data_IF_657511013137
#
_entry.id   IF_657511013137
#
_cell.length_a   1.000
_cell.length_b   1.000
_cell.length_c   1.000
_cell.angle_alpha   90.00
_cell.angle_beta   90.00
_cell.angle_gamma   90.00
#
_symmetry.space_group_name_H-M   'P 1'
#
loop_
_entity.id
_entity.type
_entity.pdbx_description
1 polymer ?
#
# COMPACT_ATOMS: atom_id res chain seq x y z
N UNK A 1 -2.46 -7.87 2.75
CA UNK A 1 -1.30 -7.20 2.94
C UNK A 1 0.24 -7.02 3.01
N UNK A 2 1.15 -6.05 3.33
CA UNK A 2 2.09 -6.32 3.45
C UNK A 2 3.08 -5.60 4.21
N UNK A 3 3.72 -6.10 4.90
CA UNK A 3 4.78 -6.03 5.96
C UNK A 3 6.29 -5.54 6.07
N UNK A 4 7.00 -4.43 5.15
CA UNK A 4 8.13 -4.21 4.66
C UNK A 4 8.77 -4.38 6.17
N UNK A 5 9.78 -5.05 6.30
CA UNK A 5 10.93 -5.01 7.74
C UNK A 5 12.07 -4.95 7.31
N UNK A 6 11.91 -3.28 7.55
CA UNK A 6 13.39 -2.65 6.56
C UNK A 6 14.38 -2.24 8.02
N UNK A 7 15.49 -1.81 7.75
CA UNK A 7 16.57 -1.17 8.54
C UNK A 7 17.02 -0.05 7.97
N UNK A 8 15.92 1.36 8.16
CA UNK A 8 16.42 2.61 7.67
C UNK A 8 17.45 2.81 7.63
N UNK A 9 18.39 2.52 8.44
CA UNK A 9 20.11 2.71 8.45
C UNK A 9 20.78 2.42 7.04
N UNK A 10 20.07 1.72 5.90
CA UNK A 10 20.65 1.11 5.21
C UNK A 10 20.17 1.81 3.37
N UNK A 11 19.20 2.70 3.93
CA UNK A 11 18.39 3.81 3.12
C UNK A 11 18.18 5.30 3.51
N UNK A 12 17.37 5.28 4.30
CA UNK A 12 17.15 6.72 4.55
C UNK A 12 16.52 7.20 6.16
N UNK A 13 17.18 7.63 6.81
CA UNK A 13 17.33 7.84 8.38
C UNK A 13 15.41 8.74 8.08
N UNK A 14 14.17 8.54 7.66
CA UNK A 14 13.19 9.52 7.17
C UNK A 14 11.98 8.74 7.25
N UNK A 15 11.01 9.31 8.31
CA UNK A 15 10.00 8.22 8.40
C UNK A 15 8.96 8.73 7.57
N UNK A 16 9.32 9.96 7.01
CA UNK A 16 7.79 10.59 6.31
C UNK A 16 8.35 10.28 4.36
N UNK A 17 9.87 10.40 4.18
CA UNK A 17 10.39 8.88 3.15
C UNK A 17 9.56 8.01 3.03
N UNK A 18 10.36 7.56 4.07
CA UNK A 18 9.46 5.75 4.07
C UNK A 18 8.23 5.79 3.74
N UNK A 19 7.30 6.51 4.27
CA UNK A 19 5.68 6.02 4.37
C UNK A 19 5.65 6.92 3.14
N UNK A 20 6.37 7.84 1.81
CA UNK A 20 6.38 8.07 1.08
C UNK A 20 6.55 6.90 -0.33
N UNK A 21 7.45 6.21 0.39
CA UNK A 21 8.22 4.92 -0.71
C UNK A 21 6.76 3.87 -0.88
N UNK A 22 6.24 3.89 0.56
CA UNK A 22 5.58 2.54 0.45
C UNK A 22 3.85 2.80 -0.47
N UNK A 23 3.60 4.40 -0.45
CA UNK A 23 2.78 4.79 -1.40
C UNK A 23 3.20 4.87 -2.74
N UNK A 24 3.90 5.47 -3.15
CA UNK A 24 4.65 5.00 -4.29
C UNK A 24 4.78 3.94 -5.25
N UNK A 25 4.83 2.69 -4.38
CA UNK A 25 4.94 1.47 -4.17
C UNK A 25 3.47 0.85 -4.85
N UNK A 26 2.80 1.20 -4.52
CA UNK A 26 1.21 1.30 -4.76
C UNK A 26 0.46 1.82 -5.77
N UNK A 27 0.82 2.66 -5.86
CA UNK A 27 0.54 3.74 -7.05
C UNK A 27 1.32 3.36 -8.21
N UNK A 28 2.51 2.46 -8.26
CA UNK A 28 3.22 1.64 -9.36
C UNK A 28 1.86 0.28 -9.77
N UNK A 29 1.84 -0.53 -8.25
CA UNK A 29 0.80 -1.46 -9.12
C UNK A 29 -0.05 -1.05 -9.57
N UNK A 30 -1.10 0.09 -8.85
CA UNK A 30 -2.30 0.70 -9.76
C UNK A 30 -2.09 1.09 -11.30
N UNK A 31 -0.86 1.50 -11.47
CA UNK A 31 -0.76 2.10 -12.94
C UNK A 31 -0.83 0.57 -13.65
N UNK A 32 0.07 -0.32 -13.30
CA UNK A 32 0.16 -1.88 -13.98
C UNK A 32 -1.56 -1.93 -14.69
N UNK A 33 -2.60 -1.55 -13.94
CA UNK A 33 -3.92 -2.14 -14.18
C UNK A 33 -4.93 -0.75 -15.00
N UNK A 34 -3.87 0.00 -15.57
CA UNK A 34 -4.34 1.36 -15.95
C UNK A 34 -5.37 2.16 -14.76
N UNK A 35 -5.31 2.38 -13.38
CA UNK A 35 -5.74 2.96 -12.10
C UNK A 35 -4.94 4.03 -12.05
N UNK A 36 -5.33 5.27 -11.84
CA UNK A 36 -4.82 7.01 -11.45
C UNK A 36 -4.72 6.70 -10.23
N UNK A 37 -3.92 6.09 -9.12
CA UNK A 37 -3.67 5.96 -7.92
C UNK A 37 -3.11 7.33 -7.82
N UNK A 38 -3.83 8.03 -6.23
CA UNK A 38 -2.85 9.53 -5.97
C UNK A 38 -2.57 9.62 -4.49
N UNK A 39 -1.94 10.54 -3.95
CA UNK A 39 -1.88 10.93 -2.46
C UNK A 39 -2.80 11.80 -2.11
N UNK A 40 -3.20 11.90 -0.89
CA UNK A 40 -3.84 13.11 -0.62
C UNK A 40 -3.19 13.70 0.75
N UNK A 41 -2.87 15.34 0.21
CA UNK A 41 -2.24 15.51 1.64
C UNK A 41 -3.09 15.95 3.17
N UNK A 42 -2.34 15.24 4.01
CA UNK A 42 -2.31 15.42 5.19
C UNK A 42 -3.72 13.64 5.17
N UNK A 43 -3.49 13.33 4.64
CA UNK A 43 -4.33 12.02 4.74
C UNK A 43 -3.70 10.82 4.25
N UNK A 44 -2.80 9.94 5.68
CA UNK A 44 -2.03 8.87 4.73
C UNK A 44 -2.92 7.67 4.36
N UNK A 45 -2.19 7.16 2.75
CA UNK A 45 -2.77 5.79 1.86
C UNK A 45 -2.56 6.28 0.99
N UNK A 46 -3.34 5.56 -0.01
CA UNK A 46 -3.53 5.61 -1.86
C UNK A 46 -4.92 5.78 -2.12
N UNK A 47 -4.83 6.75 -2.46
CA UNK A 47 -6.51 7.07 -3.14
C UNK A 47 -6.89 6.76 -4.74
N UNK A 48 -7.95 6.21 -5.22
CA UNK A 48 -8.18 6.31 -6.49
C UNK A 48 -9.72 6.94 -6.80
N UNK A 49 -10.52 7.94 -7.44
CA UNK A 49 -11.52 8.23 -7.58
C UNK A 49 -12.45 8.64 -6.73
N UNK A 50 -11.32 9.38 -5.69
CA UNK A 50 -12.02 9.87 -3.91
C UNK A 50 -12.06 8.87 -2.80
N UNK A 51 -11.89 6.80 -3.34
CA UNK A 51 -11.68 6.32 -2.50
C UNK A 51 -10.74 5.77 -1.91
N UNK A 52 -10.45 5.52 -0.89
CA UNK A 52 -9.09 4.80 -0.25
C UNK A 52 -9.16 3.31 -0.77
N UNK A 53 -7.79 3.29 -1.40
CA UNK A 53 -7.82 1.45 -1.82
C UNK A 53 -6.61 1.10 -0.62
N UNK A 54 -6.10 1.92 -0.22
CA UNK A 54 -4.88 1.30 1.06
C UNK A 54 -4.49 2.18 1.80
N UNK A 55 -4.52 1.25 3.06
CA UNK A 55 -4.36 1.96 4.20
C UNK A 55 -2.91 1.87 4.70
N UNK A 56 -1.78 2.42 4.95
CA UNK A 56 -0.55 2.51 5.42
C UNK A 56 -0.53 3.02 7.11
N UNK A 57 -0.35 2.21 7.76
CA UNK A 57 -0.01 1.98 9.10
C UNK A 57 1.54 1.42 9.23
N UNK A 58 2.79 2.26 9.78
CA UNK A 58 3.75 1.95 10.11
C UNK A 58 4.37 2.32 11.88
N UNK A 59 4.81 1.48 12.52
CA UNK A 59 5.74 1.65 13.47
C UNK A 59 7.99 1.55 13.34
N UNK A 60 8.51 2.59 14.09
CA UNK A 60 9.32 2.12 13.52
C UNK A 60 10.40 2.03 14.88
N UNK A 61 11.24 1.32 15.69
CA UNK A 61 11.93 1.25 16.86
C UNK A 61 13.38 0.55 15.96
N UNK A 62 14.06 2.11 16.79
CA UNK A 62 15.77 1.58 16.56
C UNK A 62 16.15 1.80 14.80
N UNK A 63 15.07 2.45 14.21
CA UNK A 63 15.67 2.41 13.11
C UNK A 63 14.65 1.15 11.83
N UNK A 64 14.38 0.39 12.73
CA UNK A 64 13.83 -0.88 12.31
C UNK A 64 12.04 -0.67 12.13
N UNK A 65 11.90 -1.24 10.53
CA UNK A 65 10.38 -0.87 10.35
C UNK A 65 9.51 -1.80 10.64
N UNK A 66 8.31 -1.75 11.60
CA UNK A 66 7.09 -2.50 11.63
C UNK A 66 5.68 -2.03 11.01
N UNK A 67 4.77 -3.60 10.69
CA UNK A 67 3.54 -3.13 10.20
C UNK A 67 4.18 -2.83 8.28
N UNK A 68 3.51 -1.69 8.28
CA UNK A 68 3.21 -1.40 6.63
C UNK A 68 2.03 -1.16 5.90
N UNK A 69 1.35 -1.78 4.70
CA UNK A 69 0.14 -1.32 4.11
C UNK A 69 -1.07 -2.30 3.89
N UNK A 70 -2.36 -2.25 4.01
CA UNK A 70 -3.17 -3.05 3.66
C UNK A 70 -3.92 -2.58 1.87
N UNK A 71 -3.75 -3.08 1.17
CA UNK A 71 -4.64 -2.89 -0.21
C UNK A 71 -5.63 -3.38 -0.14
N UNK A 72 -7.12 -3.25 -0.74
CA UNK A 72 -8.12 -3.70 -0.66
C UNK A 72 -8.47 -4.25 -2.15
N UNK A 73 -7.88 -5.32 -2.62
CA UNK A 73 -7.94 -5.86 -4.02
C UNK A 73 -9.13 -6.27 -3.77
N UNK A 74 -9.70 -7.38 -3.45
CA UNK A 74 -11.11 -8.08 -3.41
C UNK A 74 -11.88 -8.36 -2.28
N UNK A 75 -11.86 -7.62 -0.62
CA UNK A 75 -11.80 -7.79 0.39
C UNK A 75 -13.61 -7.76 0.09
N UNK A 76 -14.23 -8.21 1.18
CA UNK A 76 -15.51 -8.06 1.72
C UNK A 76 -15.89 -6.25 2.23
N UNK A 77 -16.02 -5.44 1.67
CA UNK A 77 -16.09 -3.68 2.46
C UNK A 77 -17.47 -3.64 3.40
N UNK A 78 -18.52 -4.49 3.61
CA UNK A 78 -19.34 -4.34 4.63
C UNK A 78 -19.22 -3.63 6.19
N UNK A 79 -17.94 -4.54 6.15
CA UNK A 79 -17.21 -4.26 7.74
C UNK A 79 -16.91 -2.74 7.99
N UNK A 80 -16.59 -2.46 7.06
CA UNK A 80 -16.22 -0.89 6.87
C UNK A 80 -17.30 0.51 7.38
N UNK A 81 -18.52 -0.21 6.54
CA UNK A 81 -19.71 0.43 7.61
C UNK A 81 -19.90 0.96 8.85
N UNK A 82 -19.41 -0.28 9.44
CA UNK A 82 -19.58 -0.23 10.76
C UNK A 82 -18.43 0.41 11.48
N UNK A 83 -17.20 0.61 10.97
CA UNK A 83 -16.01 1.58 11.75
C UNK A 83 -16.31 2.91 10.96
N UNK A 84 -15.81 4.00 12.07
CA UNK A 84 -15.27 5.53 11.26
C UNK A 84 -14.01 5.07 10.85
N UNK A 85 -13.71 4.96 9.83
CA UNK A 85 -12.13 4.30 9.45
C UNK A 85 -11.60 5.40 9.71
N UNK A 86 -10.14 5.96 10.30
CA UNK A 86 -9.68 7.21 9.89
C UNK A 86 -10.15 8.11 10.81
N UNK A 87 -10.75 8.41 11.37
CA UNK A 87 -11.71 9.88 11.49
C UNK A 87 -12.17 10.30 10.46
N UNK A 88 -12.48 10.28 9.58
CA UNK A 88 -12.63 10.67 8.27
C UNK A 88 -14.17 10.39 8.09
N UNK A 89 -14.92 11.50 8.38
CA UNK A 89 -16.43 10.83 7.74
C UNK A 89 -16.94 10.87 6.68
N UNK A 90 -16.28 11.49 6.14
CA UNK A 90 -16.67 11.85 4.15
C UNK A 90 -16.03 11.23 2.98
N UNK A 91 -14.88 10.46 3.91
CA UNK A 91 -14.78 9.62 2.46
C UNK A 91 -14.26 7.99 2.29
N UNK A 92 -14.74 7.05 1.59
CA UNK A 92 -15.10 5.90 1.21
C UNK A 92 -13.98 5.67 1.22
N UNK A 93 -13.98 3.89 1.64
CA UNK A 93 -12.73 2.91 1.12
C UNK A 93 -13.60 2.44 -0.07
N UNK A 94 -12.63 1.55 -0.93
CA UNK A 94 -12.86 1.59 -2.05
C UNK A 94 -12.30 -0.20 -2.49
N UNK A 95 -12.25 -0.84 -3.35
CA UNK A 95 -11.55 -1.92 -3.38
C UNK A 95 -11.15 -2.27 -5.35
N UNK A 96 -9.78 -2.85 -5.47
CA UNK A 96 -9.23 -2.54 -6.99
C UNK A 96 -10.31 -3.46 -7.67
N UNK A 97 -11.33 -4.59 -6.91
CA UNK A 97 -12.18 -5.20 -7.85
C UNK A 97 -13.41 -4.45 -8.20
N UNK A 98 -13.53 -3.70 -8.16
CA UNK A 98 -14.64 -2.37 -8.36
C UNK A 98 -14.64 -2.07 -9.84
N UNK A 99 -13.33 -2.05 -9.96
CA UNK A 99 -12.63 -1.55 -11.52
C UNK A 99 -11.95 -2.24 -12.05
N UNK A 100 -11.51 -3.65 -11.79
CA UNK A 100 -10.78 -4.88 -12.27
C UNK A 100 -11.51 -6.14 -11.54
N UNK A 101 -12.95 -6.71 -12.01
CA UNK A 101 -13.69 -7.36 -10.86
C UNK A 101 -12.89 -8.93 -11.04
N UNK A 102 -12.25 -9.04 -12.33
CA UNK A 102 -11.18 -10.46 -11.89
C UNK A 102 -10.13 -10.14 -11.27
N UNK A 103 -9.68 -9.25 -10.59
CA UNK A 103 -8.31 -8.81 -10.30
C UNK A 103 -8.31 -10.11 -9.11
N UNK A 104 -6.91 -10.56 -9.02
CA UNK A 104 -7.10 -11.60 -7.86
C UNK A 104 -5.64 -10.80 -6.47
N UNK A 105 -5.72 -11.69 -5.72
CA UNK A 105 -4.42 -11.15 -4.54
C UNK A 105 -3.27 -11.81 -5.18
N UNK A 106 -3.15 -12.96 -5.62
CA UNK A 106 -1.96 -13.21 -6.49
C UNK A 106 -1.13 -12.53 -7.58
N UNK A 107 -2.26 -11.74 -8.29
CA UNK A 107 -1.57 -10.98 -9.45
C UNK A 107 -1.27 -9.94 -8.67
N UNK A 108 -1.75 -9.69 -7.82
CA UNK A 108 -0.92 -8.44 -7.45
C UNK A 108 -0.26 -8.45 -6.45
N UNK A 109 0.19 -9.13 -5.80
CA UNK A 109 1.04 -10.05 -5.00
C UNK A 109 2.39 -9.57 -5.58
N UNK A 110 2.27 -9.66 -6.86
CA UNK A 110 3.85 -10.63 -7.56
C UNK A 110 4.00 -8.99 -8.19
N UNK A 111 2.67 -8.23 -8.33
CA UNK A 111 3.09 -6.78 -9.12
C UNK A 111 3.56 -5.95 -7.69
N UNK A 112 3.47 -5.80 -6.42
CA UNK A 112 4.35 -5.53 -5.23
C UNK A 112 5.19 -5.62 -5.23
N UNK A 113 5.48 -7.33 -5.42
CA UNK A 113 6.67 -7.90 -5.16
C UNK A 113 8.16 -6.95 -6.02
N UNK A 114 7.44 -6.44 -7.40
CA UNK A 114 8.30 -6.12 -8.80
C UNK A 114 8.10 -4.63 -8.27
N UNK A 115 7.06 -3.86 -8.09
CA UNK A 115 7.49 -2.22 -7.86
C UNK A 115 7.81 -2.00 -6.74
N UNK A 116 7.92 -2.62 -5.23
CA UNK A 116 8.73 -2.84 -4.34
C UNK A 116 10.51 -2.61 -4.42
N UNK A 117 10.88 -3.73 -5.59
CA UNK A 117 11.92 -3.70 -5.61
C UNK A 117 12.58 -2.77 -6.30
N UNK A 118 11.79 -1.86 -7.54
CA UNK A 118 11.82 -0.82 -8.28
C UNK A 118 12.09 -0.08 -7.42
N UNK A 119 11.19 0.55 -6.08
CA UNK A 119 11.20 1.40 -5.40
C UNK A 119 12.09 1.60 -4.12
N UNK A 120 12.75 0.69 -3.94
CA UNK A 120 13.26 0.72 -3.14
C UNK A 120 14.53 0.25 -3.47
N UNK A 121 15.18 -0.03 -4.99
CA UNK A 121 16.36 -0.37 -5.35
C UNK A 121 16.80 -1.32 -4.99
N UNK A 122 16.32 -2.68 -4.60
CA UNK A 122 16.46 -3.61 -4.07
C UNK A 122 16.41 -5.24 -4.77
N UNK A 123 17.01 -5.76 -4.86
CA UNK A 123 16.87 -7.01 -5.92
C UNK A 123 16.11 -8.21 -5.01
N UNK A 124 14.88 -8.97 -5.80
CA UNK A 124 14.40 -9.91 -5.07
C UNK A 124 14.91 -11.46 -5.56
N UNK A 125 14.82 -11.63 -4.35
CA UNK A 125 15.92 -12.84 -4.70
C UNK A 125 14.69 -13.92 -4.13
N UNK A 126 14.86 -15.29 -5.03
CA UNK A 126 13.71 -16.43 -4.94
C UNK A 126 14.17 -17.46 -3.92
N UNK A 127 13.24 -17.51 -3.27
CA UNK A 127 13.52 -18.53 -1.96
C UNK A 127 14.62 -20.09 -2.53
N UNK A 128 15.15 -20.11 -2.12
CA UNK A 128 16.20 -21.10 -2.38
C UNK A 128 15.77 -22.16 -1.11
N UNK A 129 15.11 -23.35 -1.94
CA UNK A 129 14.48 -24.61 -1.34
C UNK A 129 15.67 -25.51 -0.78
#
# INVERSE_FOLDING_TARGET
MGYPILNLKYYQQDLHWYLRQLEEVIIQVLSRYDLEGYRIPGLTGVWLEGKKIAAIGIKVRRWITMHGFAINICPDLTGFREITPCGIKDKSVGSLAEWRPQITVEQVLVDVASAFASVFQIKLIADEE
#
